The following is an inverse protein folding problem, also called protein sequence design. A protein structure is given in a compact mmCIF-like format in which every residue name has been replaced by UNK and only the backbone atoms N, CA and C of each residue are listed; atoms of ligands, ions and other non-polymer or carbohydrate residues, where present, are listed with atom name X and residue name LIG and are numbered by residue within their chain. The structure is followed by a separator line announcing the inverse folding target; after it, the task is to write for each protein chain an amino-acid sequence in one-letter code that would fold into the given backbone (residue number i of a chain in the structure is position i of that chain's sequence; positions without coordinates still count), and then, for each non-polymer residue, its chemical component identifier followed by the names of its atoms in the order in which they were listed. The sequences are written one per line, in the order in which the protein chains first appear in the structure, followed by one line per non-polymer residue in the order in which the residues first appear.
data_IF_142495887817
#
_entry.id   IF_142495887817
#
_cell.length_a   1.000
_cell.length_b   1.000
_cell.length_c   1.000
_cell.angle_alpha   90.00
_cell.angle_beta   90.00
_cell.angle_gamma   90.00
#
_symmetry.space_group_name_H-M   'P 1'
#
loop_
_entity.id
_entity.type
_entity.pdbx_description
1 polymer ?
#
# COMPACT_ATOMS: atom_id res chain seq x y z
N UNK A 1 -0.63 24.39 -50.94
CA UNK A 1 0.68 23.38 -50.45
C UNK A 1 0.29 23.93 -48.74
N UNK A 2 -0.07 23.52 -48.27
CA UNK A 2 -0.67 22.21 -47.66
C UNK A 2 -1.42 22.64 -46.09
N UNK A 3 -2.63 22.32 -46.42
CA UNK A 3 -3.60 21.73 -45.09
C UNK A 3 -2.93 20.81 -44.00
N UNK A 4 -3.17 20.35 -43.12
CA UNK A 4 -4.03 20.90 -42.11
C UNK A 4 -3.64 21.18 -40.44
N UNK A 5 -4.13 21.73 -39.13
CA UNK A 5 -3.84 21.24 -37.97
C UNK A 5 -4.63 20.02 -37.75
N UNK A 6 -3.74 19.15 -36.44
CA UNK A 6 -4.09 18.10 -35.55
C UNK A 6 -3.05 17.55 -35.07
N UNK A 7 -2.60 17.81 -33.80
CA UNK A 7 -1.69 16.65 -32.90
C UNK A 7 -2.70 17.18 -31.11
N UNK A 8 -3.84 17.19 -31.39
CA UNK A 8 -4.45 17.12 -29.81
C UNK A 8 -3.76 15.96 -28.82
N UNK A 9 -4.37 15.75 -27.73
CA UNK A 9 -3.09 14.86 -26.50
C UNK A 9 -3.92 13.39 -27.47
N UNK A 10 -3.73 12.83 -28.10
CA UNK A 10 -3.95 11.23 -28.52
C UNK A 10 -3.16 10.41 -28.41
N UNK A 11 -3.18 9.74 -26.60
CA UNK A 11 -3.77 8.53 -26.92
C UNK A 11 -3.71 8.22 -24.93
N UNK A 12 -5.40 8.26 -24.24
CA UNK A 12 -6.03 7.56 -23.78
C UNK A 12 -6.52 6.84 -24.29
N UNK A 13 -5.96 5.33 -24.23
CA UNK A 13 -6.06 4.46 -24.44
C UNK A 13 -5.28 3.29 -23.82
N UNK A 14 -4.53 3.52 -22.64
CA UNK A 14 -4.33 2.03 -22.02
C UNK A 14 -4.66 1.73 -20.82
N UNK A 15 -6.51 1.77 -20.97
CA UNK A 15 -7.39 1.59 -19.97
C UNK A 15 -7.78 -0.40 -20.79
N UNK A 16 -7.08 -1.26 -19.85
CA UNK A 16 -7.22 -2.61 -20.00
C UNK A 16 -6.39 -3.27 -19.36
N UNK A 17 -5.18 -3.08 -19.25
CA UNK A 17 -4.10 -3.59 -18.54
C UNK A 17 -3.84 -3.00 -17.24
N UNK A 18 -4.98 -2.29 -15.78
CA UNK A 18 -4.75 -2.15 -14.86
C UNK A 18 -3.91 -3.00 -14.55
N UNK A 19 -2.16 -2.79 -14.60
CA UNK A 19 -1.43 -3.43 -13.55
C UNK A 19 -1.35 -2.51 -12.43
N UNK A 20 -1.73 -3.56 -10.91
CA UNK A 20 -2.33 -2.34 -9.74
C UNK A 20 -0.86 -2.41 -9.90
N UNK A 21 -0.69 -0.57 -9.81
CA UNK A 21 0.64 -0.70 -9.55
C UNK A 21 1.19 -0.59 -8.41
N UNK A 22 2.58 -0.74 -8.39
CA UNK A 22 2.74 -1.05 -6.87
C UNK A 22 2.93 0.12 -6.07
N UNK A 23 2.51 1.52 -6.81
CA UNK A 23 2.09 2.73 -5.44
C UNK A 23 0.78 1.63 -4.73
N UNK A 24 -0.32 1.55 -5.98
CA UNK A 24 -1.47 1.52 -5.16
C UNK A 24 -1.76 -0.08 -4.34
N UNK A 25 -0.58 -1.04 -4.72
CA UNK A 25 -0.12 -2.02 -3.92
C UNK A 25 -0.01 -1.76 -2.22
N UNK A 26 0.70 -0.64 -2.12
CA UNK A 26 1.32 0.25 -1.34
C UNK A 26 0.37 0.82 -0.16
N UNK A 27 -0.48 1.42 -0.93
CA UNK A 27 -1.75 2.60 -0.34
C UNK A 27 -2.52 1.50 0.51
N UNK A 28 -3.00 0.42 -0.28
CA UNK A 28 -3.73 -0.82 0.32
C UNK A 28 -3.09 -1.68 1.52
N UNK A 29 -1.71 -1.69 1.37
CA UNK A 29 -0.94 -2.49 2.61
C UNK A 29 -0.95 -1.23 3.58
N UNK A 30 -0.69 -0.13 3.46
CA UNK A 30 -0.61 1.27 4.17
C UNK A 30 -2.05 1.40 5.12
N UNK A 31 -3.23 1.05 4.39
CA UNK A 31 -4.96 1.10 4.52
C UNK A 31 -5.10 0.10 5.53
N UNK A 32 -4.49 -1.19 5.26
CA UNK A 32 -4.51 -2.57 6.08
C UNK A 32 -3.87 -1.93 7.13
N UNK A 33 -2.65 -1.54 6.99
CA UNK A 33 -1.91 -1.33 8.62
C UNK A 33 -2.56 -0.55 9.50
N UNK A 34 -2.51 0.38 9.02
CA UNK A 34 -3.78 1.22 9.65
C UNK A 34 -5.12 1.22 10.38
N UNK A 35 -5.97 -0.13 9.52
CA UNK A 35 -7.18 -0.47 10.33
C UNK A 35 -6.60 -1.38 11.27
N UNK A 36 -5.53 -1.83 11.16
CA UNK A 36 -4.79 -3.07 12.34
C UNK A 36 -4.42 -2.41 13.25
N UNK A 37 -3.74 -1.24 13.24
CA UNK A 37 -3.34 -0.29 14.25
C UNK A 37 -4.70 0.19 15.53
N UNK A 38 -5.97 0.72 14.46
CA UNK A 38 -6.87 0.88 15.36
C UNK A 38 -7.43 0.16 16.29
N UNK A 39 -7.32 -1.48 15.81
CA UNK A 39 -8.00 -2.38 15.95
C UNK A 39 -7.27 -2.79 17.44
N UNK A 40 -5.70 -2.90 16.86
CA UNK A 40 -4.94 -2.92 18.17
C UNK A 40 -4.90 -2.06 19.34
N UNK A 41 -4.99 -0.47 18.89
CA UNK A 41 -5.82 0.33 19.92
C UNK A 41 -6.63 0.21 20.99
N UNK A 42 -8.36 0.01 19.96
CA UNK A 42 -8.84 -0.67 20.77
C UNK A 42 -8.94 -2.06 21.83
N UNK A 43 -8.26 -2.98 21.09
CA UNK A 43 -7.69 -4.51 22.38
C UNK A 43 -6.85 -3.52 23.20
N UNK A 44 -6.15 -2.46 23.14
CA UNK A 44 -5.62 -1.92 24.31
C UNK A 44 -6.57 -1.53 25.65
N UNK A 45 -7.46 -1.12 25.21
CA UNK A 45 -8.97 -0.97 26.37
C UNK A 45 -8.93 -2.10 27.13
N UNK A 46 -8.44 -3.40 26.79
CA UNK A 46 -9.07 -4.72 27.77
C UNK A 46 -7.76 -5.58 27.31
N UNK A 47 -7.00 -5.14 27.85
CA UNK A 47 -5.54 -6.08 27.63
C UNK A 47 -5.35 -7.91 28.12
N UNK A 48 -6.24 -8.02 29.64
CA UNK A 48 -6.20 -9.27 30.17
C UNK A 48 -7.29 -9.79 29.10
N UNK A 49 -7.97 -9.73 28.27
CA UNK A 49 -8.76 -10.90 27.55
C UNK A 49 -8.34 -10.21 26.12
N UNK A 50 -7.41 -9.34 25.90
CA UNK A 50 -7.31 -9.53 23.99
C UNK A 50 -5.74 -9.93 23.86
N UNK A 51 -5.26 -10.67 25.45
CA UNK A 51 -3.80 -10.81 25.05
C UNK A 51 -2.75 -11.58 24.29
N UNK A 52 -3.52 -13.02 24.09
CA UNK A 52 -3.34 -13.63 22.89
C UNK A 52 -3.47 -13.01 21.26
N UNK A 53 -4.59 -11.94 21.16
CA UNK A 53 -5.63 -11.64 20.01
C UNK A 53 -4.36 -10.63 19.77
N UNK A 54 -3.63 -9.96 20.94
CA UNK A 54 -3.03 -8.62 20.55
C UNK A 54 -1.24 -8.93 20.11
N UNK A 55 -1.08 -9.85 20.98
CA UNK A 55 0.00 -10.69 20.16
C UNK A 55 -0.03 -11.17 18.96
N UNK A 56 -0.89 -11.38 18.00
CA UNK A 56 -1.09 -11.78 17.08
C UNK A 56 -1.56 -11.03 15.94
N UNK A 57 -2.28 -9.38 16.26
CA UNK A 57 -1.82 -8.18 15.73
C UNK A 57 -0.72 -7.69 15.38
N UNK A 58 -0.27 -7.69 16.69
CA UNK A 58 1.42 -7.10 16.78
C UNK A 58 2.41 -7.59 15.50
N UNK A 59 1.99 -9.10 15.37
CA UNK A 59 2.81 -10.13 14.84
C UNK A 59 1.94 -10.00 12.89
N UNK A 60 0.69 -9.79 13.06
CA UNK A 60 0.46 -9.16 11.62
C UNK A 60 1.00 -8.21 11.02
N UNK A 61 0.74 -6.83 12.27
CA UNK A 61 1.33 -5.61 11.93
C UNK A 61 2.43 -5.17 11.73
N UNK A 62 3.22 -5.98 12.03
CA UNK A 62 4.90 -6.65 11.37
C UNK A 62 5.14 -6.50 10.36
N UNK A 63 4.45 -7.86 9.86
CA UNK A 63 4.58 -8.37 8.20
C UNK A 63 4.08 -7.53 7.49
N UNK A 64 2.88 -6.42 7.86
CA UNK A 64 2.28 -5.72 6.93
C UNK A 64 3.68 -4.63 6.80
N UNK A 65 4.30 -4.23 8.04
CA UNK A 65 5.29 -3.42 7.85
C UNK A 65 6.29 -3.61 7.14
N UNK A 66 6.98 -4.94 7.17
CA UNK A 66 7.85 -5.28 6.69
C UNK A 66 7.87 -5.23 4.92
N UNK A 67 6.36 -5.72 4.69
CA UNK A 67 6.27 -6.11 3.22
C UNK A 67 5.52 -4.62 2.48
N UNK A 68 5.70 -3.35 3.44
CA UNK A 68 5.02 -2.28 2.86
C UNK A 68 6.29 -1.77 2.62
N UNK A 69 8.07 -2.20 3.83
CA UNK A 69 9.19 -2.01 3.47
C UNK A 69 9.92 -2.23 2.29
N UNK A 70 9.84 -3.49 2.22
CA UNK A 70 9.82 -4.80 0.85
C UNK A 70 9.27 -3.82 -0.15
N UNK A 71 8.49 -3.28 -0.39
CA UNK A 71 7.73 -3.01 -1.60
C UNK A 71 8.11 -1.61 -1.84
N UNK A 72 8.06 -0.87 -0.99
CA UNK A 72 8.69 0.68 -1.03
C UNK A 72 10.62 0.27 -1.39
N UNK A 73 10.82 -0.08 -1.12
CA UNK A 73 12.75 -0.93 -0.97
C UNK A 73 12.56 -0.82 -3.21
N UNK A 74 11.75 -2.08 -2.99
CA UNK A 74 11.84 -2.27 -4.62
C UNK A 74 11.26 -1.26 -5.72
N UNK A 75 10.51 -0.86 -4.85
CA UNK A 75 10.48 1.03 -5.77
C UNK A 75 10.97 1.85 -5.64
N UNK A 76 12.11 2.11 -4.77
CA UNK A 76 13.06 3.08 -4.22
C UNK A 76 14.18 2.30 -4.18
N UNK A 77 14.99 2.30 -5.53
CA UNK A 77 16.15 0.96 -5.26
C UNK A 77 17.70 1.48 -4.59
N UNK A 78 17.36 2.61 -3.70
CA UNK A 78 18.68 3.37 -3.26
C UNK A 78 18.37 4.28 -1.67
N UNK A 79 17.85 3.80 -0.59
CA UNK A 79 17.75 3.98 0.41
C UNK A 79 17.76 3.42 1.96
N UNK A 80 18.51 1.72 1.67
CA UNK A 80 19.51 1.29 3.13
C UNK A 80 20.10 0.57 2.85
N UNK A 81 21.32 0.98 3.19
CA UNK A 81 22.73 0.52 3.60
C UNK A 81 22.87 0.84 5.02
#
# INVERSE_FOLDING_TARGET
MTQPPDQGPANGVEAANEVLTPAMRLMQLQARHRALDKKIAEMYGFPYQNQILLQRLKKEKLKLKDAIERLKNEMIPDLNA
#
